data_IF_240709265856
#
_entry.id   IF_240709265856
#
_cell.length_a   1.000
_cell.length_b   1.000
_cell.length_c   1.000
_cell.angle_alpha   90.00
_cell.angle_beta   90.00
_cell.angle_gamma   90.00
#
_symmetry.space_group_name_H-M   'P 1'
#
loop_
_entity.id
_entity.type
_entity.pdbx_description
1 polymer ?
#
# COMPACT_ATOMS: atom_id res chain seq x y z
N UNK A 1 44.67 14.78 31.95
CA UNK A 1 44.03 14.02 30.45
C UNK A 1 42.93 13.33 31.47
N UNK A 2 41.45 14.32 31.85
CA UNK A 2 40.48 13.71 32.58
C UNK A 2 38.97 13.12 31.16
N UNK A 3 38.57 12.52 31.28
CA UNK A 3 36.90 11.54 31.24
C UNK A 3 36.09 12.23 30.37
N UNK A 4 36.87 12.74 28.77
CA UNK A 4 35.56 12.75 27.89
C UNK A 4 35.15 11.92 27.23
N UNK A 5 35.68 10.40 27.68
CA UNK A 5 34.68 9.36 26.77
C UNK A 5 34.37 8.30 26.68
N UNK A 6 33.33 8.73 28.11
CA UNK A 6 31.98 7.96 27.81
C UNK A 6 30.36 8.43 27.59
N UNK A 7 30.37 9.33 27.87
CA UNK A 7 28.92 10.08 27.45
C UNK A 7 29.02 10.14 26.13
N UNK A 8 29.70 10.82 25.73
CA UNK A 8 29.71 10.70 23.79
C UNK A 8 29.50 10.02 23.12
N UNK A 9 30.17 8.52 23.79
CA UNK A 9 29.71 7.36 22.70
C UNK A 9 28.17 6.68 23.22
N UNK A 10 27.67 6.81 25.01
CA UNK A 10 26.43 6.57 24.74
C UNK A 10 25.60 7.26 24.39
N UNK A 11 25.66 8.59 23.70
CA UNK A 11 24.91 9.11 23.12
C UNK A 11 24.75 9.46 21.21
N UNK A 12 25.72 8.67 20.81
CA UNK A 12 26.17 8.45 19.74
C UNK A 12 25.40 7.15 19.43
N UNK A 13 25.98 6.23 20.35
CA UNK A 13 25.15 4.68 20.26
C UNK A 13 23.20 4.59 20.25
N UNK A 14 23.09 5.73 21.33
CA UNK A 14 21.77 5.94 21.53
C UNK A 14 20.95 6.65 20.79
N UNK A 15 21.42 7.57 19.86
CA UNK A 15 21.12 7.93 18.42
C UNK A 15 21.00 7.19 17.21
N UNK A 16 22.24 6.63 17.36
CA UNK A 16 21.98 5.41 16.43
C UNK A 16 21.13 4.65 16.35
N UNK A 17 20.97 4.15 17.74
CA UNK A 17 19.58 3.01 18.10
C UNK A 17 17.88 3.39 17.87
N UNK A 18 17.96 5.22 17.88
CA UNK A 18 16.47 5.59 17.57
C UNK A 18 16.62 5.73 16.11
N UNK A 19 17.71 5.70 15.55
CA UNK A 19 17.76 5.97 13.94
C UNK A 19 16.94 4.91 13.60
N UNK A 20 17.64 3.81 13.94
CA UNK A 20 17.71 2.55 13.42
C UNK A 20 15.91 1.94 13.99
N UNK A 21 15.40 1.99 15.13
CA UNK A 21 14.04 1.73 15.37
C UNK A 21 13.00 2.59 14.95
N UNK A 22 13.81 3.81 14.43
CA UNK A 22 12.36 4.97 13.48
C UNK A 22 12.76 4.36 11.99
N UNK A 23 13.88 3.75 11.57
CA UNK A 23 13.79 2.89 10.07
C UNK A 23 12.99 1.76 9.77
N UNK A 24 13.24 0.87 11.46
CA UNK A 24 12.58 -0.22 11.27
C UNK A 24 11.05 -0.21 11.30
N UNK A 25 10.15 1.08 12.37
CA UNK A 25 8.92 1.40 12.15
C UNK A 25 8.04 1.89 11.33
N UNK A 26 9.14 2.63 10.38
CA UNK A 26 8.52 3.59 9.12
C UNK A 26 8.74 2.11 8.08
N UNK A 27 9.03 1.25 7.86
CA UNK A 27 9.29 0.20 7.34
C UNK A 27 8.31 -0.75 7.53
N UNK A 28 8.01 -1.41 8.62
CA UNK A 28 6.64 -1.90 9.51
C UNK A 28 5.24 -0.96 8.76
N UNK A 29 5.21 0.31 9.16
CA UNK A 29 4.32 1.11 8.84
C UNK A 29 4.15 1.10 6.84
N UNK A 30 5.14 0.95 6.43
CA UNK A 30 4.57 0.85 5.00
C UNK A 30 4.30 -0.44 4.82
N UNK A 31 4.73 -1.54 5.17
CA UNK A 31 4.28 -2.42 5.06
C UNK A 31 2.85 -2.91 5.39
N UNK A 32 2.49 -2.98 6.20
CA UNK A 32 0.79 -2.62 6.97
C UNK A 32 -0.15 -1.65 5.92
N UNK A 33 0.21 -0.85 5.60
CA UNK A 33 -0.79 0.45 5.16
C UNK A 33 -0.74 -0.34 3.78
N UNK A 34 0.43 -0.88 3.10
CA UNK A 34 0.10 -1.30 1.71
C UNK A 34 -0.19 -2.72 2.05
N UNK A 35 -0.83 -3.55 2.86
CA UNK A 35 -1.61 -4.73 2.94
C UNK A 35 -2.91 -4.54 3.26
N UNK A 36 -3.17 -3.18 4.31
CA UNK A 36 -4.45 -2.50 3.96
C UNK A 36 -5.43 -2.11 2.67
N UNK A 37 -4.25 -1.59 1.95
CA UNK A 37 -5.08 -0.70 0.76
C UNK A 37 -4.69 -1.73 -0.23
N UNK A 38 -4.27 -2.70 -0.31
CA UNK A 38 -4.58 -3.86 -1.09
C UNK A 38 -5.67 -4.63 -1.07
N UNK A 39 -6.09 -4.97 -0.01
CA UNK A 39 -7.40 -5.58 1.19
C UNK A 39 -8.56 -4.74 0.32
N UNK A 40 -8.80 -3.57 1.12
CA UNK A 40 -9.43 -2.74 0.56
C UNK A 40 -9.82 -2.10 -1.31
N UNK A 41 -8.70 -1.92 -1.98
CA UNK A 41 -8.30 -2.13 -3.31
C UNK A 41 -9.43 -3.28 -4.24
N UNK A 42 -8.91 -4.67 -3.43
CA UNK A 42 -9.27 -5.56 -3.99
C UNK A 42 -11.25 -5.37 -3.81
N UNK A 43 -11.33 -5.31 -2.70
CA UNK A 43 -12.69 -5.09 -2.20
C UNK A 43 -13.52 -4.07 -3.36
N UNK A 44 -12.86 -2.56 -3.05
CA UNK A 44 -13.92 -2.14 -3.99
C UNK A 44 -13.88 -2.05 -5.41
N UNK A 45 -12.55 -2.74 -5.95
CA UNK A 45 -12.98 -3.52 -7.32
C UNK A 45 -13.47 -4.80 -7.78
N UNK A 46 -14.11 -5.40 -6.64
CA UNK A 46 -15.23 -6.74 -6.68
C UNK A 46 -16.57 -5.52 -6.59
N UNK A 47 -16.73 -4.74 -5.80
CA UNK A 47 -17.96 -4.17 -5.70
C UNK A 47 -17.70 -3.20 -7.06
N UNK A 48 -16.89 -2.75 -7.41
CA UNK A 48 -17.30 -2.36 -9.24
C UNK A 48 -17.37 -2.59 -10.20
N UNK A 49 -16.58 -4.19 -10.38
CA UNK A 49 -17.05 -4.85 -11.49
C UNK A 49 -18.67 -5.71 -10.99
N UNK A 50 -18.87 -5.85 -9.70
CA UNK A 50 -20.66 -6.64 -9.61
C UNK A 50 -21.60 -5.36 -9.94
N UNK A 51 -21.12 -4.30 -9.57
CA UNK A 51 -21.80 -3.20 -9.63
C UNK A 51 -21.97 -3.03 -11.43
N UNK A 52 -21.09 -2.81 -12.05
CA UNK A 52 -21.00 -2.78 -13.84
C UNK A 52 -21.83 -4.26 -14.10
N UNK A 53 -21.96 -5.38 -13.54
CA UNK A 53 -22.73 -6.73 -14.13
C UNK A 53 -23.86 -6.17 -13.59
N UNK A 54 -24.34 -5.83 -12.75
CA UNK A 54 -25.91 -5.75 -11.97
C UNK A 54 -26.51 -4.35 -12.74
N UNK A 55 -25.63 -3.31 -13.37
CA UNK A 55 -26.37 -2.31 -13.93
C UNK A 55 -26.34 -2.88 -15.76
N UNK A 56 -26.24 -4.06 -15.73
CA UNK A 56 -26.78 -5.02 -17.56
C UNK A 56 -25.09 -5.03 -17.88
N UNK A 57 -23.39 -4.55 -17.34
CA UNK A 57 -22.03 -4.97 -17.69
C UNK A 57 -22.12 -4.11 -18.74
N UNK A 58 -20.94 -4.40 -19.23
CA UNK A 58 -19.94 -3.61 -20.38
C UNK A 58 -20.56 -4.42 -22.22
N UNK A 59 -20.89 -5.87 -21.23
CA UNK A 59 -21.38 -6.78 -22.16
C UNK A 59 -22.36 -6.60 -23.38
N UNK A 60 -23.56 -5.93 -23.19
CA UNK A 60 -24.55 -5.37 -24.23
C UNK A 60 -23.72 -4.57 -25.31
N UNK A 61 -23.01 -3.52 -24.67
CA UNK A 61 -22.38 -3.05 -25.60
C UNK A 61 -21.34 -3.49 -26.59
N UNK A 62 -20.94 -4.34 -25.97
CA UNK A 62 -19.65 -5.02 -27.24
C UNK A 62 -20.43 -6.09 -27.48
N UNK A 63 -21.55 -6.60 -27.16
CA UNK A 63 -22.16 -7.13 -28.64
C UNK A 63 -23.13 -6.90 -29.40
N UNK A 64 -23.73 -5.41 -28.81
CA UNK A 64 -24.10 -4.88 -29.75
C UNK A 64 -23.52 -4.46 -30.88
N UNK A 65 -22.35 -3.73 -30.24
CA UNK A 65 -21.04 -3.08 -31.44
C UNK A 65 -20.86 -4.63 -32.31
N UNK A 66 -20.41 -5.86 -31.95
CA UNK A 66 -20.41 -6.70 -33.02
C UNK A 66 -21.71 -7.35 -33.22
N UNK A 67 -22.95 -7.22 -33.42
CA UNK A 67 -24.26 -7.58 -34.05
C UNK A 67 -23.96 -5.96 -34.97
N UNK A 68 -23.75 -4.88 -34.62
CA UNK A 68 -23.85 -4.09 -35.88
C UNK A 68 -22.25 -4.16 -37.08
N UNK A 69 -21.20 -4.55 -36.61
CA UNK A 69 -20.30 -5.18 -37.35
C UNK A 69 -20.44 -6.03 -38.12
N UNK A 70 -21.32 -7.45 -37.83
CA UNK A 70 -21.39 -8.84 -38.36
C UNK A 70 -22.82 -8.59 -38.60
N UNK A 71 -23.79 -7.42 -38.78
CA UNK A 71 -25.40 -7.35 -39.48
C UNK A 71 -25.95 -8.27 -38.80
#
# INVERSE_FOLDING_TARGET
MNEICPAAVKVRTKSAEKVNVEMEVNKAAIATIGIAAGIVGAWVLSAFVGGVIASGGILPLIMNWFHAVTG
#
